data_IF_759680747706
#
_entry.id   IF_759680747706
#
_cell.length_a   1.000
_cell.length_b   1.000
_cell.length_c   1.000
_cell.angle_alpha   90.00
_cell.angle_beta   90.00
_cell.angle_gamma   90.00
#
_symmetry.space_group_name_H-M   'P 1'
#
loop_
_entity.id
_entity.type
_entity.pdbx_description
1 polymer ?
#
# COMPACT_ATOMS: atom_id res chain seq x y z
N UNK A 1 25.29 -15.14 2.42
CA UNK A 1 24.28 -15.85 2.23
C UNK A 1 23.55 -14.87 2.11
N UNK A 2 22.28 -14.31 1.22
CA UNK A 2 21.30 -13.31 1.62
C UNK A 2 20.42 -14.25 2.63
N UNK A 3 19.79 -13.54 4.14
CA UNK A 3 19.03 -13.78 4.42
C UNK A 3 17.60 -13.46 4.16
N UNK A 4 16.89 -14.69 3.95
CA UNK A 4 15.33 -15.48 3.22
C UNK A 4 14.46 -15.37 4.51
N UNK A 5 13.49 -15.00 4.55
CA UNK A 5 12.45 -14.81 5.78
C UNK A 5 11.01 -15.61 4.92
N UNK A 6 10.21 -15.91 6.01
CA UNK A 6 9.27 -17.00 5.69
C UNK A 6 7.73 -15.97 6.02
N UNK A 7 7.11 -15.70 5.33
CA UNK A 7 5.50 -15.05 5.84
C UNK A 7 4.60 -16.36 5.58
N UNK A 8 3.79 -16.97 6.91
CA UNK A 8 2.53 -17.46 6.85
C UNK A 8 1.53 -16.97 6.56
N UNK A 9 0.73 -17.21 5.96
CA UNK A 9 -0.54 -16.73 4.83
C UNK A 9 -1.74 -17.65 4.81
N UNK A 10 -2.38 -17.99 4.89
CA UNK A 10 -3.70 -18.92 4.81
C UNK A 10 -3.67 -19.10 3.36
N UNK A 11 -3.38 -20.47 2.81
CA UNK A 11 -3.69 -21.30 1.28
C UNK A 11 -4.31 -20.50 0.43
N UNK A 12 -5.78 -19.90 0.79
CA UNK A 12 -6.41 -18.72 0.01
C UNK A 12 -6.15 -17.59 -0.21
N UNK A 13 -5.26 -17.20 0.74
CA UNK A 13 -4.30 -15.73 0.79
C UNK A 13 -3.45 -15.98 -0.42
N UNK A 14 -2.69 -17.07 -0.06
CA UNK A 14 -1.28 -17.68 -1.39
C UNK A 14 -2.05 -17.37 -2.36
N UNK A 15 -3.38 -18.32 -2.81
CA UNK A 15 -3.75 -18.63 -4.32
C UNK A 15 -3.52 -17.16 -4.49
N UNK A 16 -4.21 -16.28 -4.07
CA UNK A 16 -4.62 -14.83 -4.57
C UNK A 16 -3.06 -14.14 -4.69
N UNK A 17 -2.48 -14.07 -3.97
CA UNK A 17 -1.19 -13.34 -3.72
C UNK A 17 -0.62 -13.73 -5.21
N UNK A 18 -0.39 -15.31 -5.30
CA UNK A 18 0.45 -16.28 -6.49
C UNK A 18 0.08 -15.57 -7.79
N UNK A 19 -1.16 -15.52 -8.22
CA UNK A 19 -2.13 -14.78 -9.57
C UNK A 19 -1.63 -13.40 -9.36
N UNK A 20 -1.89 -12.63 -8.41
CA UNK A 20 -2.05 -10.78 -8.98
C UNK A 20 -0.35 -10.59 -8.83
N UNK A 21 0.29 -11.35 -8.50
CA UNK A 21 2.17 -11.21 -8.17
C UNK A 21 2.63 -11.47 -9.70
N UNK A 22 2.20 -12.30 -10.53
CA UNK A 22 2.24 -12.69 -11.77
C UNK A 22 3.53 -13.03 -12.07
N UNK A 23 3.88 -12.32 -12.82
CA UNK A 23 5.56 -12.52 -12.86
C UNK A 23 6.83 -11.80 -12.75
N UNK A 24 6.18 -10.97 -11.41
CA UNK A 24 7.07 -10.35 -10.38
C UNK A 24 7.49 -11.72 -9.39
N UNK A 25 9.14 -11.27 -8.69
CA UNK A 25 9.39 -11.81 -7.35
C UNK A 25 8.43 -11.34 -6.22
N UNK A 26 8.81 -12.30 -5.21
CA UNK A 26 7.79 -12.19 -3.89
C UNK A 26 8.59 -10.87 -3.13
N UNK A 27 9.66 -9.99 -3.23
CA UNK A 27 10.14 -9.05 -2.78
C UNK A 27 9.83 -7.66 -3.65
N UNK A 28 9.91 -7.89 -4.92
CA UNK A 28 9.38 -7.04 -5.82
C UNK A 28 7.32 -6.79 -5.63
N UNK A 29 6.97 -7.46 -5.17
CA UNK A 29 5.84 -7.39 -5.31
C UNK A 29 4.81 -7.49 -3.94
N UNK A 30 5.90 -8.13 -2.84
CA UNK A 30 5.39 -7.44 -1.45
C UNK A 30 5.69 -5.95 -1.01
N UNK A 31 6.89 -5.79 -1.87
CA UNK A 31 7.80 -4.29 -1.48
C UNK A 31 6.73 -3.04 -2.67
N UNK A 32 6.44 -3.15 -3.61
CA UNK A 32 4.96 -2.89 -4.18
C UNK A 32 3.28 -2.28 -3.74
N UNK A 33 3.21 -3.86 -2.66
CA UNK A 33 1.89 -3.54 -2.26
C UNK A 33 2.16 -2.57 -1.11
N UNK A 34 3.13 -3.07 -0.46
CA UNK A 34 3.47 -1.83 0.99
C UNK A 34 3.30 -0.11 0.08
N UNK A 35 3.95 0.15 -0.57
CA UNK A 35 4.30 1.40 -1.06
C UNK A 35 2.80 1.62 -1.73
N UNK A 36 2.01 1.26 -2.41
CA UNK A 36 0.50 1.37 -3.02
C UNK A 36 -0.31 1.24 -1.69
N UNK A 37 0.03 0.67 -0.40
CA UNK A 37 -0.72 0.79 0.61
C UNK A 37 -0.66 1.99 1.30
N UNK A 38 0.62 2.45 1.61
CA UNK A 38 1.29 3.78 2.13
C UNK A 38 0.65 4.78 0.80
N UNK A 39 0.77 5.21 -0.51
CA UNK A 39 0.12 5.83 -1.01
C UNK A 39 -1.24 5.95 -0.85
N UNK A 40 -2.63 5.48 -0.61
CA UNK A 40 -3.72 5.21 -0.34
C UNK A 40 -3.54 6.15 0.67
N UNK A 41 -3.32 5.08 1.82
CA UNK A 41 -3.69 5.79 3.16
C UNK A 41 -3.26 7.50 3.22
N UNK A 42 -1.94 7.71 2.48
CA UNK A 42 -1.35 9.77 2.14
C UNK A 42 -2.97 10.25 1.83
N UNK A 43 -3.30 9.78 0.59
CA UNK A 43 -4.63 10.34 0.08
C UNK A 43 -5.67 10.32 0.42
N UNK A 44 -5.74 9.01 1.62
CA UNK A 44 -7.26 9.27 2.06
C UNK A 44 -7.01 10.14 3.05
N UNK A 45 -5.66 10.29 4.20
CA UNK A 45 -5.16 11.65 4.64
C UNK A 45 -5.64 12.78 4.06
N UNK A 46 -4.84 13.43 3.28
CA UNK A 46 -5.32 14.58 2.40
C UNK A 46 -6.39 14.94 2.26
N UNK A 47 -7.01 13.88 1.51
CA UNK A 47 -8.64 13.89 1.34
C UNK A 47 -9.76 14.20 2.77
N UNK A 48 -9.42 13.61 3.79
CA UNK A 48 -10.28 13.98 5.40
C UNK A 48 -9.60 15.07 5.81
N UNK A 49 -7.94 15.72 6.13
CA UNK A 49 -7.63 17.23 5.44
C UNK A 49 -8.81 18.14 4.89
N UNK A 50 -8.63 17.93 3.45
CA UNK A 50 -9.52 18.25 2.68
C UNK A 50 -11.11 18.69 3.02
N UNK A 51 -11.89 17.98 3.54
CA UNK A 51 -13.13 18.07 4.16
C UNK A 51 -13.19 19.15 5.69
N UNK A 52 -11.93 19.20 6.49
CA UNK A 52 -11.79 19.87 7.68
C UNK A 52 -11.77 21.09 7.39
N UNK A 53 -10.59 21.40 6.17
CA UNK A 53 -10.43 22.91 5.33
C UNK A 53 -11.24 23.04 4.58
N UNK A 54 -11.76 24.73 5.23
CA UNK A 54 -12.56 25.39 4.36
C UNK A 54 -12.25 25.63 3.40
N UNK A 55 -12.83 26.60 2.38
CA UNK A 55 -11.85 27.09 1.04
C UNK A 55 -11.50 28.34 1.53
N UNK A 56 -11.54 28.93 2.91
CA UNK A 56 -11.51 29.99 3.68
C UNK A 56 -10.33 29.76 4.26
N UNK A 57 -9.78 28.48 4.75
CA UNK A 57 -8.71 28.15 5.57
C UNK A 57 -7.33 27.59 4.52
N UNK A 58 -7.82 27.12 3.40
CA UNK A 58 -6.85 27.25 2.12
C UNK A 58 -5.76 28.51 1.44
N UNK A 59 -6.84 29.40 1.75
CA UNK A 59 -6.32 30.87 1.12
C UNK A 59 -5.33 31.69 1.55
N UNK A 60 -5.11 31.14 3.08
CA UNK A 60 -4.45 32.20 3.55
C UNK A 60 -2.69 31.50 3.99
N UNK A 61 -2.21 30.32 3.50
CA UNK A 61 -1.02 29.62 3.33
C UNK A 61 -0.88 30.17 1.55
#
# INVERSE_FOLDING_TARGET
MRRVATIPVSDTVKVILEREKGNMNWDEFLLMLVNEYKRKKREEGISDLRKILTEDDIREI
#
